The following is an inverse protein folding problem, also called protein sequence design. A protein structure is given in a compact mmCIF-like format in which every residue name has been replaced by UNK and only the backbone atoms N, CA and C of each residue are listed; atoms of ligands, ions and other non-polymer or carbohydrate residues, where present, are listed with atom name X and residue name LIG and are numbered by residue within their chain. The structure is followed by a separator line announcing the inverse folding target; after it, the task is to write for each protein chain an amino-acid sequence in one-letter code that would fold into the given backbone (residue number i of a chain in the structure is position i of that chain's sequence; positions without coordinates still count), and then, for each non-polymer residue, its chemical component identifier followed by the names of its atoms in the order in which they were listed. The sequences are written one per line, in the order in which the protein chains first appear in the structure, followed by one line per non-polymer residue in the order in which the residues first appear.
data_IF_653167957249
#
_entry.id   IF_653167957249
#
_cell.length_a   1.000
_cell.length_b   1.000
_cell.length_c   1.000
_cell.angle_alpha   90.00
_cell.angle_beta   90.00
_cell.angle_gamma   90.00
#
_symmetry.space_group_name_H-M   'P 1'
#
loop_
_entity.id
_entity.type
_entity.pdbx_description
1 polymer ?
#
# COMPACT_ATOMS: atom_id res chain seq x y z
N UNK A 1 1.73 2.79 -9.83
CA UNK A 1 1.52 4.13 -9.74
C UNK A 1 -0.42 3.46 -9.93
N UNK A 2 -0.03 2.48 -10.71
CA UNK A 2 -1.85 2.22 -11.14
C UNK A 2 -2.49 1.54 -9.81
N UNK A 3 -2.04 0.43 -9.15
CA UNK A 3 -2.56 -0.16 -8.06
C UNK A 3 -2.93 0.83 -7.25
N UNK A 4 -2.09 2.41 -6.82
CA UNK A 4 -2.26 3.28 -5.60
C UNK A 4 -3.60 4.07 -6.30
N UNK A 5 -3.68 3.94 -8.27
CA UNK A 5 -5.09 5.08 -8.62
C UNK A 5 -5.90 4.13 -8.68
N UNK A 6 -5.98 2.96 -8.85
CA UNK A 6 -7.24 2.17 -8.41
C UNK A 6 -8.04 2.14 -6.50
N UNK A 7 -6.77 2.13 -6.28
CA UNK A 7 -7.09 2.25 -4.65
C UNK A 7 -7.85 3.41 -4.26
N UNK A 8 -7.03 4.55 -5.00
CA UNK A 8 -7.99 5.62 -4.93
C UNK A 8 -9.54 5.56 -5.46
N UNK A 9 -9.86 5.13 -6.46
CA UNK A 9 -11.54 4.77 -6.84
C UNK A 9 -12.20 3.71 -6.02
N UNK A 10 -11.56 2.65 -5.73
CA UNK A 10 -12.37 2.21 -4.60
C UNK A 10 -12.55 2.49 -3.21
N UNK A 11 -11.12 3.87 -3.01
CA UNK A 11 -11.74 4.38 -1.78
C UNK A 11 -13.28 5.24 -1.61
N UNK A 12 -13.54 5.66 -3.20
CA UNK A 12 -14.54 6.03 -3.34
C UNK A 12 -16.11 5.88 -3.49
N UNK A 13 -15.98 4.38 -3.61
CA UNK A 13 -17.00 3.26 -3.68
C UNK A 13 -17.83 3.12 -2.19
N UNK A 14 -19.18 3.47 -1.69
CA UNK A 14 -19.71 3.54 -0.65
C UNK A 14 -19.22 2.39 0.05
N UNK A 15 -18.96 1.41 -0.03
CA UNK A 15 -17.88 0.43 0.87
C UNK A 15 -16.61 0.76 1.18
N UNK A 16 -16.17 1.75 0.48
CA UNK A 16 -15.01 2.34 0.63
C UNK A 16 -13.96 0.76 1.28
N UNK A 17 -12.43 1.79 1.50
CA UNK A 17 -11.81 0.61 2.19
C UNK A 17 -10.90 1.35 2.85
N UNK A 18 -10.03 0.76 3.76
CA UNK A 18 -10.01 1.12 5.18
C UNK A 18 -8.30 1.19 5.57
N UNK A 19 -7.61 0.33 4.00
CA UNK A 19 -6.13 0.54 4.28
C UNK A 19 -5.55 -0.49 2.69
N UNK A 20 -4.32 0.10 2.10
CA UNK A 20 -3.69 -0.51 1.07
C UNK A 20 -2.83 -1.26 1.42
N UNK A 21 -2.58 -2.43 1.28
CA UNK A 21 -1.40 -3.14 1.20
C UNK A 21 -0.62 -3.37 -0.34
N UNK A 22 0.57 -2.85 -0.54
CA UNK A 22 0.94 -2.88 -1.75
C UNK A 22 1.99 -3.48 -1.58
N UNK A 23 2.49 -4.45 -2.27
CA UNK A 23 3.74 -5.56 -2.34
C UNK A 23 4.13 -5.47 -3.78
N UNK A 24 5.76 -5.49 -3.83
CA UNK A 24 6.56 -5.39 -5.36
C UNK A 24 7.93 -4.89 -4.81
N UNK A 25 8.41 -5.61 -6.24
CA UNK A 25 10.37 -5.96 -6.07
C UNK A 25 10.79 -4.95 -7.27
N UNK A 26 9.74 -3.73 -7.26
CA UNK A 26 10.34 -2.44 -8.24
C UNK A 26 9.97 -1.06 -7.54
N UNK A 27 10.59 -0.23 -7.45
CA UNK A 27 9.99 1.26 -7.33
C UNK A 27 9.04 1.87 -8.38
N UNK A 28 8.43 2.38 -7.89
CA UNK A 28 7.48 3.74 -8.43
C UNK A 28 8.19 4.38 -9.64
N UNK A 29 7.80 4.51 -10.62
CA UNK A 29 7.86 5.56 -11.75
C UNK A 29 8.11 6.88 -11.10
N UNK A 30 9.31 7.33 -11.92
CA UNK A 30 9.20 8.89 -12.06
C UNK A 30 8.29 9.47 -13.25
N UNK A 31 7.90 10.91 -12.80
CA UNK A 31 7.20 11.59 -13.90
C UNK A 31 7.52 11.67 -15.19
N UNK A 32 8.81 11.52 -15.59
CA UNK A 32 9.37 11.58 -16.92
C UNK A 32 9.43 10.22 -17.66
N UNK A 33 9.45 9.38 -16.88
CA UNK A 33 9.52 7.62 -17.14
C UNK A 33 8.11 7.54 -17.54
N UNK A 34 6.90 8.03 -16.86
CA UNK A 34 6.17 7.87 -17.69
C UNK A 34 5.38 8.37 -18.74
N UNK A 35 6.19 9.85 -19.13
CA UNK A 35 5.82 10.10 -20.15
C UNK A 35 7.08 9.67 -21.26
N UNK A 36 7.83 9.04 -20.84
CA UNK A 36 8.12 8.48 -22.14
C UNK A 36 7.65 7.40 -22.20
N UNK A 37 7.51 6.47 -21.53
CA UNK A 37 6.98 5.07 -21.87
C UNK A 37 5.53 5.25 -22.40
N UNK A 38 4.73 6.20 -22.37
CA UNK A 38 3.53 6.47 -23.03
C UNK A 38 3.42 6.76 -24.42
N UNK A 39 4.84 7.72 -24.38
CA UNK A 39 5.49 7.62 -25.62
C UNK A 39 5.62 7.24 -26.60
N UNK A 40 6.33 6.05 -26.08
CA UNK A 40 6.16 4.49 -26.74
C UNK A 40 5.65 3.97 -26.70
N UNK A 41 4.30 3.84 -26.20
CA UNK A 41 3.40 3.08 -26.73
C UNK A 41 2.56 3.94 -26.85
N UNK A 42 2.78 3.87 -28.25
CA UNK A 42 1.22 4.71 -29.43
C UNK A 42 0.81 6.26 -28.86
N UNK A 43 1.51 6.76 -27.71
CA UNK A 43 1.28 8.29 -27.46
C UNK A 43 0.02 8.86 -27.08
N UNK A 44 0.07 9.87 -26.89
CA UNK A 44 -1.44 10.37 -26.77
C UNK A 44 -2.93 10.33 -27.14
N UNK A 45 -2.13 10.02 -28.62
CA UNK A 45 -3.72 9.26 -29.51
C UNK A 45 -4.45 7.96 -29.16
N UNK A 46 -3.46 7.50 -28.82
CA UNK A 46 -3.93 5.65 -27.93
C UNK A 46 -4.37 6.46 -26.46
N UNK A 47 -3.40 7.00 -26.00
CA UNK A 47 -3.94 6.75 -24.57
C UNK A 47 -5.10 7.84 -23.97
N UNK A 48 -5.81 8.41 -25.25
CA UNK A 48 -6.91 9.57 -24.32
C UNK A 48 -8.40 8.44 -25.14
N UNK A 49 -7.67 7.82 -25.76
CA UNK A 49 -9.19 6.37 -25.96
C UNK A 49 -9.45 5.48 -24.81
N UNK A 50 -8.73 5.70 -24.05
CA UNK A 50 -8.62 4.37 -22.67
C UNK A 50 -9.35 4.52 -21.38
N UNK A 51 -9.44 3.95 -20.03
CA UNK A 51 -9.45 4.47 -19.38
C UNK A 51 -8.29 5.23 -18.33
N UNK A 52 -7.41 4.91 -19.07
CA UNK A 52 -5.86 5.86 -18.50
C UNK A 52 -5.53 7.25 -19.01
N UNK A 53 -6.39 7.56 -19.63
CA UNK A 53 -6.34 8.82 -20.21
C UNK A 53 -5.22 9.69 -19.81
N UNK A 54 -5.64 9.94 -18.30
CA UNK A 54 -4.56 10.61 -17.67
C UNK A 54 -3.99 10.02 -16.66
N UNK A 55 -2.62 10.69 -17.14
CA UNK A 55 -1.83 9.99 -16.39
C UNK A 55 -1.83 9.89 -14.71
N UNK A 56 -0.82 8.73 -14.40
CA UNK A 56 -1.08 8.61 -12.34
C UNK A 56 0.38 8.75 -12.28
N UNK A 57 0.33 9.54 -11.31
CA UNK A 57 1.93 8.83 -10.46
C UNK A 57 1.53 8.89 -9.18
N UNK A 58 2.55 7.74 -8.32
CA UNK A 58 2.04 7.40 -7.05
C UNK A 58 1.83 8.59 -6.28
N UNK A 59 2.70 9.61 -6.47
CA UNK A 59 2.62 10.44 -4.95
C UNK A 59 1.37 11.47 -5.20
N UNK A 60 0.86 11.25 -5.82
CA UNK A 60 -0.46 12.44 -6.01
C UNK A 60 -1.66 11.39 -5.86
N UNK A 61 -1.61 9.77 -5.71
CA UNK A 61 -2.69 9.25 -5.50
C UNK A 61 -2.41 9.11 -3.91
N UNK A 62 -0.80 9.14 -3.30
CA UNK A 62 -0.63 9.01 -2.08
C UNK A 62 -1.69 10.17 -0.88
N UNK A 63 -0.93 11.16 -2.28
CA UNK A 63 -1.69 12.42 -1.15
C UNK A 63 -3.26 12.40 -1.02
N UNK A 64 -3.85 11.78 -1.98
CA UNK A 64 -5.48 11.38 -2.15
C UNK A 64 -6.20 10.40 -0.89
N UNK A 65 -5.32 9.29 -0.73
CA UNK A 65 -5.04 8.13 -0.29
C UNK A 65 -5.09 8.52 1.67
N UNK A 66 -4.44 9.76 1.71
CA UNK A 66 -3.85 10.49 2.89
C UNK A 66 -5.04 11.43 3.62
N UNK A 67 -5.71 12.27 2.43
CA UNK A 67 -6.63 13.28 3.01
C UNK A 67 -7.42 12.18 3.90
N UNK A 68 -7.89 10.75 3.20
CA UNK A 68 -9.27 10.40 3.66
C UNK A 68 -8.58 9.04 4.90
N UNK A 69 -7.03 9.36 5.61
CA UNK A 69 -6.50 8.93 6.70
C UNK A 69 -6.68 7.49 6.12
N UNK A 70 -6.33 6.86 5.19
CA UNK A 70 -6.10 5.19 4.62
C UNK A 70 -4.37 5.24 4.35
N UNK A 71 -3.98 4.09 5.61
CA UNK A 71 -2.69 3.99 5.37
C UNK A 71 -2.66 2.80 4.25
N UNK A 72 -1.10 3.20 3.73
CA UNK A 72 -0.51 1.99 2.52
C UNK A 72 0.50 1.93 3.57
N UNK A 73 0.29 0.00 3.77
CA UNK A 73 1.55 -0.72 3.50
C UNK A 73 2.47 -1.11 3.13
N UNK A 74 3.62 -1.33 3.41
CA UNK A 74 4.27 -1.20 2.07
C UNK A 74 5.41 -2.87 2.32
N UNK A 75 5.29 -3.99 1.40
CA UNK A 75 6.11 -4.90 1.48
C UNK A 75 6.66 -5.58 0.33
N UNK A 76 8.32 -4.81 0.35
CA UNK A 76 9.18 -5.00 -0.34
C UNK A 76 10.26 -6.17 -0.82
N UNK A 77 10.14 -6.92 -1.81
CA UNK A 77 10.81 -7.94 -1.77
C UNK A 77 11.98 -8.19 -2.25
N UNK A 78 13.08 -6.57 -2.01
CA UNK A 78 14.29 -6.54 -2.29
C UNK A 78 14.62 -5.43 -2.11
N UNK A 79 15.75 -5.40 -1.81
CA UNK A 79 16.41 -4.55 -0.88
C UNK A 79 16.53 -2.87 -1.92
N UNK A 80 16.91 -3.03 -3.13
CA UNK A 80 16.51 -1.74 -4.10
C UNK A 80 15.60 -0.99 -4.32
N UNK A 81 14.26 -1.54 -3.48
CA UNK A 81 13.00 -0.92 -3.61
C UNK A 81 12.47 0.07 -2.40
N UNK A 82 13.31 -0.86 -1.08
CA UNK A 82 13.23 -0.45 0.21
C UNK A 82 13.30 1.13 0.35
N UNK A 83 13.84 1.94 -0.43
CA UNK A 83 13.57 3.80 -0.28
C UNK A 83 12.07 4.19 -0.57
N UNK A 84 12.30 3.70 -1.50
CA UNK A 84 11.00 4.00 -2.19
C UNK A 84 9.68 3.47 -1.56
N UNK A 85 9.40 2.60 -1.18
CA UNK A 85 8.30 1.98 -0.38
C UNK A 85 8.40 2.32 0.90
N UNK A 86 9.88 2.97 1.84
CA UNK A 86 9.30 3.69 3.15
C UNK A 86 8.89 4.50 2.80
N UNK A 87 9.03 5.61 1.74
CA UNK A 87 8.54 6.66 1.25
C UNK A 87 7.06 6.68 1.08
N UNK A 88 6.33 6.10 0.16
CA UNK A 88 5.24 5.27 0.05
C UNK A 88 4.61 5.34 1.61
N UNK A 89 4.90 4.26 2.07
CA UNK A 89 4.37 3.89 3.70
C UNK A 89 4.48 5.51 4.95
N UNK A 90 5.60 6.09 4.65
CA UNK A 90 5.62 6.81 5.52
C UNK A 90 4.90 8.14 5.49
N UNK A 91 4.55 8.64 4.17
CA UNK A 91 3.58 9.98 3.78
C UNK A 91 1.96 9.24 4.06
N UNK A 92 1.88 7.87 4.51
CA UNK A 92 0.38 7.68 4.75
C UNK A 92 0.12 7.56 5.95
N UNK A 93 1.48 7.51 6.67
CA UNK A 93 1.59 6.70 8.33
C UNK A 93 1.12 5.28 8.08
N UNK A 94 1.54 4.31 6.96
CA UNK A 94 1.46 3.22 6.85
C UNK A 94 3.05 2.21 7.29
N UNK A 95 2.64 1.09 7.38
CA UNK A 95 4.24 0.50 7.78
C UNK A 95 4.71 -0.25 6.74
N UNK A 96 6.54 -0.15 7.04
CA UNK A 96 6.90 -0.45 5.42
C UNK A 96 8.32 -1.92 6.38
N UNK A 97 7.99 -3.16 5.26
CA UNK A 97 8.96 -4.47 5.65
C UNK A 97 9.23 -4.90 4.62
N UNK A 98 10.32 -5.77 5.04
CA UNK A 98 10.87 -6.50 4.31
C UNK A 98 10.13 -7.78 3.92
N UNK A 99 9.53 -8.73 2.82
CA UNK A 99 8.42 -9.60 2.62
C UNK A 99 9.72 -10.88 1.84
N UNK A 100 10.41 -11.67 2.82
CA UNK A 100 10.73 -12.78 2.07
C UNK A 100 9.62 -14.04 2.37
N UNK A 101 8.96 -14.20 0.63
CA UNK A 101 7.90 -14.82 0.66
C UNK A 101 8.55 -16.39 0.18
N UNK A 102 9.89 -16.67 0.23
CA UNK A 102 10.15 -17.79 0.91
C UNK A 102 10.40 -18.57 2.19
N UNK A 103 10.16 -18.11 2.91
CA UNK A 103 9.59 -18.10 4.38
C UNK A 103 8.88 -17.78 5.02
N UNK A 104 7.98 -18.97 5.81
CA UNK A 104 7.04 -19.01 6.51
C UNK A 104 6.96 -18.08 7.16
N UNK A 105 7.38 -16.71 7.34
CA UNK A 105 7.87 -15.94 7.99
C UNK A 105 6.86 -14.58 7.48
N UNK A 106 7.16 -14.55 6.56
CA UNK A 106 6.45 -14.06 5.02
C UNK A 106 4.88 -14.16 5.19
N UNK A 107 4.61 -15.26 5.65
CA UNK A 107 2.83 -15.33 5.51
C UNK A 107 2.37 -14.91 7.12
N UNK A 108 3.06 -15.01 7.60
CA UNK A 108 3.05 -14.36 9.32
C UNK A 108 2.76 -13.13 9.22
N UNK A 109 4.14 -12.58 8.68
CA UNK A 109 3.86 -11.10 8.66
C UNK A 109 3.02 -10.60 8.35
N UNK A 110 2.33 -10.79 6.93
CA UNK A 110 1.03 -10.27 6.36
C UNK A 110 0.25 -10.72 6.95
N UNK A 111 -0.22 -11.81 7.78
CA UNK A 111 -1.15 -12.35 8.42
C UNK A 111 -1.41 -11.36 9.78
N UNK A 112 -0.68 -10.96 10.26
CA UNK A 112 -0.54 -10.30 11.60
C UNK A 112 -0.60 -8.81 10.78
N UNK A 113 0.25 -8.09 9.93
CA UNK A 113 -0.45 -6.96 9.49
C UNK A 113 -1.94 -6.70 9.69
N UNK A 114 -2.46 -7.73 8.25
CA UNK A 114 -4.11 -7.12 8.45
C UNK A 114 -4.66 -7.28 9.41
N UNK A 115 -4.35 -8.49 10.23
CA UNK A 115 -5.41 -8.66 11.49
C UNK A 115 -5.21 -7.04 12.37
N UNK A 116 -4.27 -6.43 12.75
CA UNK A 116 -3.97 -5.86 13.55
C UNK A 116 -4.94 -4.35 12.77
N UNK A 117 -4.81 -4.13 11.68
CA UNK A 117 -5.53 -2.95 10.97
C UNK A 117 -6.82 -3.48 11.41
N UNK A 118 -6.95 -4.49 10.70
CA UNK A 118 -8.44 -4.97 10.58
C UNK A 118 -8.96 -4.59 12.44
N UNK A 119 -8.45 -5.40 13.40
CA UNK A 119 -9.17 -4.89 14.56
C UNK A 119 -8.65 -3.26 15.49
N UNK A 120 -7.74 -3.08 14.63
CA UNK A 120 -7.42 -1.30 15.23
C UNK A 120 -8.80 -0.46 14.57
N UNK A 121 -9.29 -0.94 13.37
CA UNK A 121 -10.50 0.04 12.75
C UNK A 121 -11.43 -0.60 13.90
N UNK A 122 -11.66 -2.21 13.76
CA UNK A 122 -13.12 -2.22 13.84
C UNK A 122 -13.29 -2.60 15.24
N UNK A 123 -12.80 -2.10 16.56
CA UNK A 123 -13.06 -2.29 17.86
C UNK A 123 -13.02 -0.74 17.97
N UNK A 124 -12.99 0.22 17.43
CA UNK A 124 -13.01 1.99 17.54
C UNK A 124 -11.57 2.16 18.56
N UNK A 125 -12.19 3.29 19.87
CA UNK A 125 -11.29 3.74 21.05
C UNK A 125 -11.10 2.17 21.10
N UNK A 126 -11.18 0.94 21.58
CA UNK A 126 -9.83 0.25 22.19
C UNK A 126 -9.36 -0.91 20.97
N UNK A 127 -9.26 -0.26 19.70
CA UNK A 127 -8.36 -0.65 18.67
C UNK A 127 -6.70 -1.27 19.13
N UNK A 128 -6.23 -0.40 19.93
CA UNK A 128 -4.84 -0.99 20.53
C UNK A 128 -5.05 -1.44 21.59
N UNK A 129 -5.96 -1.86 22.66
CA UNK A 129 -6.15 -3.20 23.03
C UNK A 129 -6.27 -4.39 22.79
N UNK A 130 -7.26 -4.63 21.64
CA UNK A 130 -7.50 -5.38 20.68
C UNK A 130 -6.11 -5.89 19.95
N UNK A 131 -5.71 -4.81 19.10
CA UNK A 131 -4.03 -5.63 18.62
C UNK A 131 -3.36 -6.25 19.73
N UNK A 132 -2.97 -5.92 21.22
CA UNK A 132 -2.03 -5.82 22.17
C UNK A 132 -2.70 -7.72 22.82
N UNK A 133 -4.14 -7.60 22.95
CA UNK A 133 -4.58 -9.17 23.16
C UNK A 133 -4.60 -10.66 22.24
N UNK A 134 -4.48 -9.85 20.82
CA UNK A 134 -4.46 -10.75 19.42
C UNK A 134 -2.48 -10.96 19.51
N UNK A 135 -1.89 -9.85 19.87
CA UNK A 135 -0.56 -10.61 19.72
C UNK A 135 -0.07 -11.25 21.18
N UNK A 136 -0.88 -11.17 22.49
CA UNK A 136 -0.50 -11.78 23.11
C UNK A 136 -0.70 -13.30 23.34
N UNK A 137 -2.39 -13.45 22.41
CA UNK A 137 -2.69 -14.93 22.41
C UNK A 137 -1.92 -15.65 20.98
N UNK A 138 -1.77 -14.93 19.82
CA UNK A 138 -1.70 -16.14 18.32
C UNK A 138 0.16 -15.31 17.95
N UNK A 139 0.45 -14.28 18.51
CA UNK A 139 2.02 -13.91 17.75
C UNK A 139 3.01 -14.64 19.15
N UNK A 140 3.67 -15.35 18.58
CA UNK A 140 4.26 -16.63 18.76
C UNK A 140 5.73 -15.45 18.86
N UNK A 141 6.39 -15.49 20.44
CA UNK A 141 7.09 -14.66 21.13
C UNK A 141 7.26 -13.95 21.55
N UNK A 142 5.80 -13.43 21.80
CA UNK A 142 5.23 -11.92 21.95
C UNK A 142 5.69 -11.70 23.97
N UNK A 143 6.14 -10.52 24.22
CA UNK A 143 7.06 -10.77 26.02
C UNK A 143 5.95 -8.74 26.39
N UNK A 144 5.70 -8.93 26.86
CA UNK A 144 4.94 -7.76 27.55
C UNK A 144 6.04 -6.47 27.90
#
# INVERSE_FOLDING_TARGET
EIGLWYAVQESEQPEGISQVILIGDAPAKERPAIARDRNATGGEVYWSKTKYKIPTYYMDELQKLKAKNIPVHTFHLEDGTKNNFQIIAKETSGRCEHLDINSPQGAELLTNCVTEEILRKTAGDKGDIAVRLYRKEYVKGFTE
#
